data_IF_964289170248
#
_entry.id   IF_964289170248
#
_cell.length_a   1.000
_cell.length_b   1.000
_cell.length_c   1.000
_cell.angle_alpha   90.00
_cell.angle_beta   90.00
_cell.angle_gamma   90.00
#
_symmetry.space_group_name_H-M   'P 1'
#
loop_
_entity.id
_entity.type
_entity.pdbx_description
1 polymer ?
#
# COMPACT_ATOMS: atom_id res chain seq x y z
N UNK A 1 -2.21 2.37 15.27
CA UNK A 1 -2.25 0.98 14.78
C UNK A 1 -0.56 0.69 14.41
N UNK A 2 -0.24 -0.44 14.50
CA UNK A 2 1.18 -0.69 14.47
C UNK A 2 1.46 -1.30 13.45
N UNK A 3 2.64 -1.56 12.96
CA UNK A 3 3.24 -2.12 11.58
C UNK A 3 2.95 -3.31 11.74
N UNK A 4 1.99 -3.98 10.07
CA UNK A 4 1.29 -4.79 9.85
C UNK A 4 -0.61 -5.16 10.99
N UNK A 5 -1.32 -4.39 10.45
CA UNK A 5 -2.53 -3.88 11.68
C UNK A 5 -2.60 -5.42 11.92
N UNK A 6 -3.18 -5.76 13.18
CA UNK A 6 -3.62 -6.52 13.48
C UNK A 6 -5.24 -7.30 13.56
N UNK A 7 -5.85 -7.98 13.47
CA UNK A 7 -7.55 -8.26 13.93
C UNK A 7 -8.11 -7.12 15.01
N UNK A 8 -7.52 -7.63 16.06
CA UNK A 8 -8.19 -6.18 17.20
C UNK A 8 -7.68 -4.95 17.12
N UNK A 9 -6.41 -4.45 16.22
CA UNK A 9 -6.55 -3.23 15.85
C UNK A 9 -7.67 -2.93 15.57
N UNK A 10 -8.32 -3.72 14.53
CA UNK A 10 -9.20 -3.02 13.27
C UNK A 10 -10.69 -3.46 14.48
N UNK A 11 -10.97 -4.56 15.34
CA UNK A 11 -11.74 -4.27 16.45
C UNK A 11 -12.23 -2.77 17.17
N UNK A 12 -11.37 -2.66 17.62
CA UNK A 12 -10.98 -1.41 18.84
C UNK A 12 -11.30 -0.24 17.83
N UNK A 13 -10.86 -0.14 16.03
CA UNK A 13 -11.36 0.66 15.46
C UNK A 13 -12.38 1.13 14.91
N UNK A 14 -12.90 -0.45 14.79
CA UNK A 14 -14.70 -0.02 14.57
C UNK A 14 -15.50 -0.15 15.80
N UNK A 15 -14.86 -0.12 16.69
CA UNK A 15 -15.66 0.02 18.28
C UNK A 15 -15.60 1.56 18.09
N UNK A 16 -14.70 2.10 18.48
CA UNK A 16 -14.81 3.93 17.77
C UNK A 16 -15.13 4.84 17.04
N UNK A 17 -15.13 3.78 15.84
CA UNK A 17 -16.47 4.14 14.56
C UNK A 17 -17.52 4.14 14.91
N UNK A 18 -18.23 3.39 15.41
CA UNK A 18 -19.14 3.05 15.72
C UNK A 18 -20.07 3.93 16.65
N UNK A 19 -19.46 4.05 18.36
CA UNK A 19 -19.50 4.56 19.06
C UNK A 19 -19.66 6.33 19.22
N UNK A 20 -18.90 7.07 18.08
CA UNK A 20 -18.58 7.77 17.61
C UNK A 20 -19.58 8.20 16.64
N UNK A 21 -20.20 7.39 16.19
CA UNK A 21 -21.47 7.84 14.51
C UNK A 21 -20.45 8.07 13.42
N UNK A 22 -19.51 7.26 13.44
CA UNK A 22 -18.85 8.15 11.88
C UNK A 22 -19.22 7.85 10.91
N UNK A 23 -19.32 8.85 9.92
CA UNK A 23 -19.85 8.72 8.61
C UNK A 23 -18.64 8.69 8.01
N UNK A 24 -17.34 8.77 7.99
CA UNK A 24 -16.18 8.75 7.11
C UNK A 24 -15.11 7.63 8.03
N UNK A 25 -14.23 7.54 7.00
CA UNK A 25 -12.51 6.99 7.80
C UNK A 25 -11.57 7.69 7.25
N UNK A 26 -10.70 8.21 7.52
CA UNK A 26 -9.63 8.75 7.00
C UNK A 26 -8.19 7.59 7.58
N UNK A 27 -7.40 6.97 6.64
CA UNK A 27 -6.33 6.28 6.80
C UNK A 27 -5.23 7.40 7.01
N UNK A 28 -5.01 7.54 7.52
CA UNK A 28 -3.51 8.19 7.81
C UNK A 28 -2.43 7.69 8.56
N UNK A 29 -1.04 7.70 7.18
CA UNK A 29 -0.04 6.98 7.72
C UNK A 29 0.57 6.13 6.48
N UNK A 30 1.56 5.33 6.53
CA UNK A 30 2.07 4.60 5.64
C UNK A 30 0.84 3.37 5.53
N UNK A 31 1.26 2.35 4.40
CA UNK A 31 0.53 1.20 3.74
C UNK A 31 -0.29 0.06 5.28
N UNK A 32 0.29 0.36 6.19
CA UNK A 32 0.06 -0.23 7.68
C UNK A 32 -1.51 0.59 8.14
N UNK A 33 -1.66 1.58 8.16
CA UNK A 33 -2.59 2.42 8.20
C UNK A 33 -3.59 2.39 7.58
N UNK A 34 -3.16 2.46 6.70
CA UNK A 34 -4.82 2.45 5.44
C UNK A 34 -4.75 0.81 5.14
N UNK A 35 -4.53 0.20 5.37
CA UNK A 35 -5.01 -1.51 5.40
C UNK A 35 -6.11 -1.72 6.50
N UNK A 36 -5.29 -0.95 7.60
CA UNK A 36 -6.36 -1.14 8.81
C UNK A 36 -7.45 -0.10 8.44
N UNK A 37 -7.59 1.21 8.17
CA UNK A 37 -8.62 1.70 7.78
C UNK A 37 -10.12 1.33 6.47
N UNK A 38 -8.88 0.68 5.86
CA UNK A 38 -9.84 -0.22 4.78
C UNK A 38 -10.75 -1.37 5.11
N UNK A 39 -9.81 -2.33 6.56
CA UNK A 39 -10.24 -3.34 6.91
C UNK A 39 -11.76 -3.12 8.00
N UNK A 40 -11.78 -1.79 8.58
CA UNK A 40 -12.46 -0.63 9.41
C UNK A 40 -13.81 -0.51 8.37
N UNK A 41 -13.27 -0.50 7.55
CA UNK A 41 -14.35 0.24 6.52
C UNK A 41 -15.31 -1.15 5.97
N UNK A 42 -14.19 -2.10 5.38
CA UNK A 42 -15.35 -3.49 5.01
C UNK A 42 -15.92 -3.91 6.44
N UNK A 43 -15.53 -4.19 7.58
CA UNK A 43 -16.39 -4.54 8.39
C UNK A 43 -17.61 -3.93 9.19
N UNK A 44 -17.46 -2.36 8.66
CA UNK A 44 -18.64 -1.21 8.93
C UNK A 44 -19.79 -1.69 7.77
N UNK A 45 -19.11 -2.20 6.75
CA UNK A 45 -20.16 -2.14 5.62
C UNK A 45 -21.11 -3.82 5.81
N UNK A 46 -20.29 -4.82 6.28
CA UNK A 46 -20.49 -5.91 6.49
C UNK A 46 -20.17 -6.62 8.09
N UNK A 47 -21.51 -5.92 8.90
CA UNK A 47 -21.39 -6.21 10.74
C UNK A 47 -20.89 -7.93 10.74
N UNK A 48 -21.61 -8.70 10.24
CA UNK A 48 -22.15 -9.82 10.78
C UNK A 48 -21.16 -10.51 9.81
N UNK A 49 -20.10 -10.80 9.21
CA UNK A 49 -19.16 -11.48 8.63
C UNK A 49 -18.10 -10.42 9.09
N UNK A 50 -17.02 -11.50 10.00
CA UNK A 50 -15.43 -11.55 10.18
C UNK A 50 -14.80 -11.66 9.19
N UNK A 51 -13.32 -11.14 9.65
CA UNK A 51 -12.21 -10.59 8.36
C UNK A 51 -11.64 -11.86 7.82
N UNK A 52 -11.80 -12.86 8.83
CA UNK A 52 -10.84 -14.09 7.94
C UNK A 52 -12.21 -14.81 6.95
N UNK A 53 -13.38 -14.22 7.57
CA UNK A 53 -14.59 -15.05 6.27
C UNK A 53 -14.30 -14.07 5.08
N UNK A 54 -13.31 -12.41 5.06
CA UNK A 54 -13.36 -11.65 3.97
C UNK A 54 -11.97 -12.15 3.37
N UNK A 55 -11.54 -12.80 3.85
CA UNK A 55 -10.23 -13.48 2.87
C UNK A 55 -10.02 -13.97 1.60
N UNK A 56 -8.98 -13.08 1.20
CA UNK A 56 -9.04 -13.38 -0.41
C UNK A 56 -9.68 -12.58 -1.23
N UNK A 57 -9.92 -13.39 -2.50
CA UNK A 57 -10.89 -12.12 -3.69
C UNK A 57 -12.22 -12.01 -3.34
N UNK A 58 -12.78 -10.44 -4.06
CA UNK A 58 -14.14 -10.19 -3.82
C UNK A 58 -14.73 -11.06 -3.07
N UNK A 59 -14.93 -10.58 -1.60
CA UNK A 59 -16.04 -11.20 -0.83
C UNK A 59 -16.43 -10.17 0.49
N UNK A 60 -16.33 -8.61 0.21
CA UNK A 60 -16.71 -7.60 0.49
C UNK A 60 -18.11 -7.46 -0.39
N UNK A 61 -17.95 -7.00 -1.24
CA UNK A 61 -19.01 -6.66 -2.45
C UNK A 61 -19.94 -5.54 -2.17
N UNK A 62 -19.43 -4.62 -1.28
CA UNK A 62 -20.36 -3.93 -0.34
C UNK A 62 -19.66 -2.70 -0.27
N UNK A 63 -20.46 -1.37 -0.56
CA UNK A 63 -19.45 0.25 -0.47
C UNK A 63 -19.39 0.33 0.65
N UNK A 64 -18.18 0.40 1.39
CA UNK A 64 -17.42 0.91 2.03
C UNK A 64 -17.80 2.94 2.62
N UNK A 65 -18.09 2.80 3.66
CA UNK A 65 -17.92 3.94 4.29
C UNK A 65 -17.34 4.81 3.72
N UNK A 66 -17.64 6.30 3.30
CA UNK A 66 -15.94 7.36 2.68
C UNK A 66 -14.85 7.29 3.21
N UNK A 67 -13.97 6.47 2.77
CA UNK A 67 -12.82 6.66 2.84
C UNK A 67 -11.95 6.83 1.91
N UNK A 68 -10.78 7.97 3.19
CA UNK A 68 -9.65 9.10 2.25
C UNK A 68 -8.89 8.16 3.09
N UNK A 69 -7.55 7.95 2.13
CA UNK A 69 -6.60 8.06 2.55
C UNK A 69 -5.41 9.17 2.13
N UNK A 70 -4.03 9.51 3.20
CA UNK A 70 -3.39 9.84 3.54
C UNK A 70 -2.04 9.37 3.31
N UNK A 71 -1.63 9.07 2.64
CA UNK A 71 -0.50 8.44 2.86
C UNK A 71 0.97 9.53 3.33
N UNK A 72 1.67 8.37 4.59
CA UNK A 72 2.70 9.49 5.09
C UNK A 72 4.28 8.93 4.54
N UNK A 73 3.76 7.47 3.29
CA UNK A 73 5.43 7.11 2.88
C UNK A 73 5.27 6.91 1.42
N UNK A 74 5.70 6.91 1.09
CA UNK A 74 5.97 7.22 -1.07
C UNK A 74 6.24 5.96 -1.29
N UNK A 75 5.99 4.82 -1.07
CA UNK A 75 5.80 3.57 -1.23
C UNK A 75 4.78 2.37 -2.08
N UNK A 76 4.13 1.95 -1.04
CA UNK A 76 2.74 0.94 -1.12
C UNK A 76 2.13 1.73 -2.14
N UNK A 77 1.75 2.38 -2.26
CA UNK A 77 0.94 2.65 -3.07
C UNK A 77 -1.04 2.04 -2.54
N UNK A 78 -0.99 2.16 -1.25
CA UNK A 78 -1.88 1.22 -0.76
C UNK A 78 -3.42 2.60 -1.13
N UNK A 79 -3.14 3.73 -0.94
CA UNK A 79 -4.05 5.11 -1.08
C UNK A 79 -4.46 4.59 -2.45
N UNK A 80 -4.32 3.73 -3.40
CA UNK A 80 -5.14 3.60 -4.77
C UNK A 80 -5.43 2.06 -4.79
N UNK A 81 -4.99 0.89 -3.87
CA UNK A 81 -5.27 -0.31 -4.06
C UNK A 81 -6.28 -0.90 -3.34
N UNK A 82 -7.13 -1.97 -4.01
CA UNK A 82 -8.03 -2.98 -3.83
C UNK A 82 -7.62 -4.03 -2.52
N UNK A 83 -6.44 -3.89 -2.24
CA UNK A 83 -6.34 -4.75 -1.53
C UNK A 83 -6.23 -4.13 0.44
N UNK A 84 -6.38 -4.95 1.22
CA UNK A 84 -5.83 -4.63 2.78
C UNK A 84 -5.06 -6.12 3.17
N UNK A 85 -4.22 -5.82 3.99
CA UNK A 85 -3.45 -6.51 4.57
C UNK A 85 -3.06 -6.49 6.07
N UNK A 86 -3.76 -7.71 6.75
CA UNK A 86 -3.95 -7.56 8.32
C UNK A 86 -3.43 -9.43 8.49
N UNK A 87 -3.12 -9.19 10.17
CA UNK A 87 -2.51 -10.18 10.51
C UNK A 87 -3.45 -10.57 11.55
N UNK A 88 -3.83 -12.13 11.95
CA UNK A 88 -4.77 -12.61 12.54
C UNK A 88 -4.11 -12.62 14.06
N UNK A 89 -4.52 -12.21 15.15
CA UNK A 89 -3.78 -12.10 16.38
C UNK A 89 -3.67 -13.42 17.20
N UNK A 90 -4.39 -14.11 16.79
CA UNK A 90 -4.76 -15.53 17.87
C UNK A 90 -3.43 -16.41 17.13
N UNK A 91 -3.62 -16.46 15.47
CA UNK A 91 -3.47 -17.72 14.83
C UNK A 91 -1.72 -16.88 14.40
N UNK A 92 -1.48 -15.34 14.42
CA UNK A 92 -0.05 -14.68 13.35
C UNK A 92 -0.07 -14.94 12.29
N UNK A 93 -1.20 -15.52 11.39
CA UNK A 93 -1.29 -15.66 9.88
C UNK A 93 -1.36 -14.22 9.04
N UNK A 94 -0.52 -13.99 8.57
CA UNK A 94 -0.56 -12.72 7.59
C UNK A 94 -1.70 -13.01 6.50
N UNK A 95 -2.73 -12.79 5.99
CA UNK A 95 -3.70 -12.49 4.75
C UNK A 95 -4.29 -11.29 4.48
N UNK A 96 -4.68 -11.03 2.70
CA UNK A 96 -4.92 -10.08 1.80
C UNK A 96 -6.60 -10.34 2.45
N UNK A 97 -7.44 -9.15 2.15
CA UNK A 97 -8.47 -8.94 1.72
C UNK A 97 -8.46 -8.18 0.18
N UNK A 98 -9.48 -8.56 -0.56
CA UNK A 98 -8.83 -7.85 -1.68
C UNK A 98 -10.48 -7.59 -2.78
N UNK A 99 -10.43 -6.54 -2.64
CA UNK A 99 -12.00 -6.39 -3.16
C UNK A 99 -12.19 -4.97 -4.10
N UNK A 100 -12.60 -4.25 -4.80
CA UNK A 100 -13.05 -3.25 -5.50
C UNK A 100 -13.93 -2.20 -4.30
N UNK A 101 -14.35 -2.42 -3.46
CA UNK A 101 -14.88 -1.28 -2.08
C UNK A 101 -13.79 -0.71 -1.52
N UNK A 102 -12.58 -1.84 -1.29
CA UNK A 102 -11.48 -1.33 -0.64
C UNK A 102 -10.81 0.14 -1.63
N UNK A 103 -10.43 0.27 -2.56
CA UNK A 103 -10.10 1.40 -3.03
C UNK A 103 -10.63 2.60 -2.15
N UNK A 104 -9.85 3.82 -1.98
CA UNK A 104 -10.52 4.70 -1.26
C UNK A 104 -10.43 5.54 -2.11
N UNK A 105 -11.79 6.55 -1.38
CA UNK A 105 -12.24 7.15 -2.78
C UNK A 105 -11.91 8.43 -2.77
N UNK A 106 -10.66 9.12 -2.25
CA UNK A 106 -9.91 10.02 -2.50
C UNK A 106 -8.79 9.66 -1.50
N UNK A 107 -7.68 10.34 -2.36
CA UNK A 107 -6.16 10.23 -2.41
C UNK A 107 -5.22 11.38 -1.88
N UNK A 108 -4.88 11.67 -0.44
CA UNK A 108 -4.20 13.13 -0.58
C UNK A 108 -3.13 13.19 -0.14
N UNK A 109 -2.25 13.49 -1.52
CA UNK A 109 -1.02 13.64 -1.51
C UNK A 109 -0.77 14.44 -1.12
N UNK A 110 -0.48 14.98 0.14
CA UNK A 110 0.50 16.27 0.58
C UNK A 110 1.86 15.93 1.47
N UNK A 111 3.17 16.71 0.35
CA UNK A 111 4.40 16.09 1.12
C UNK A 111 5.02 16.63 2.35
N UNK A 112 4.15 17.48 2.86
CA UNK A 112 4.41 18.00 4.06
C UNK A 112 4.62 16.81 5.04
N UNK A 113 3.68 15.74 5.03
CA UNK A 113 3.31 14.89 5.67
C UNK A 113 4.75 13.61 5.86
N UNK A 114 5.74 13.84 4.53
CA UNK A 114 6.59 12.57 4.28
C UNK A 114 8.04 13.22 4.74
N UNK A 115 8.16 14.57 5.14
CA UNK A 115 9.00 15.73 5.25
C UNK A 115 10.31 14.89 6.69
N UNK A 116 9.38 14.21 7.14
CA UNK A 116 9.71 13.76 8.36
C UNK A 116 10.81 12.35 8.34
N UNK A 117 10.37 11.80 7.35
CA UNK A 117 10.56 10.36 6.68
C UNK A 117 12.03 10.16 7.11
N UNK A 118 12.82 9.22 7.72
CA UNK A 118 14.28 8.91 7.47
C UNK A 118 14.32 8.47 6.29
N UNK A 119 15.58 9.11 6.13
CA UNK A 119 16.17 7.70 4.51
C UNK A 119 16.09 6.60 4.11
N UNK A 120 16.14 6.29 5.28
CA UNK A 120 16.18 4.50 4.69
C UNK A 120 15.31 4.07 4.95
N UNK A 121 13.63 4.80 5.02
CA UNK A 121 12.74 4.31 4.91
C UNK A 121 12.49 5.46 3.17
N UNK A 122 12.70 6.80 3.53
CA UNK A 122 12.61 7.21 2.02
C UNK A 122 12.69 6.05 1.13
N UNK A 123 14.45 5.47 1.05
CA UNK A 123 15.12 4.89 -0.22
C UNK A 123 14.49 3.24 0.10
N UNK A 124 13.74 3.05 0.71
CA UNK A 124 13.05 1.39 0.85
C UNK A 124 11.45 1.62 0.18
N UNK A 125 11.09 2.48 0.71
CA UNK A 125 9.69 2.43 0.17
C UNK A 125 9.91 3.47 -1.39
N UNK A 126 10.87 4.02 -1.86
CA UNK A 126 11.17 4.45 -2.89
C UNK A 126 11.24 3.23 -4.52
N UNK A 127 12.05 2.46 -3.84
CA UNK A 127 12.42 1.08 -4.19
C UNK A 127 11.96 0.00 -4.41
N UNK A 128 10.18 0.33 -3.60
CA UNK A 128 9.59 -0.43 -3.51
C UNK A 128 8.46 -0.18 -4.10
N UNK A 129 8.31 1.14 -4.19
CA UNK A 129 6.87 1.59 -6.15
C UNK A 129 7.73 2.08 -6.82
N UNK A 130 9.45 1.54 -7.01
CA UNK A 130 10.23 1.60 -7.99
C UNK A 130 9.65 -0.38 -8.52
N UNK A 131 9.49 -1.02 -7.81
CA UNK A 131 9.55 -2.79 -8.08
C UNK A 131 8.59 -3.00 -8.13
N UNK A 132 7.01 -2.12 -7.89
CA UNK A 132 5.69 -1.77 -8.27
C UNK A 132 5.24 -1.88 -9.58
N UNK A 133 5.92 -0.26 -10.01
CA UNK A 133 5.82 -0.04 -11.28
C UNK A 133 6.76 -0.90 -12.75
N UNK A 134 7.99 -1.43 -12.21
CA UNK A 134 8.39 -2.53 -13.26
C UNK A 134 7.44 -3.88 -13.59
N UNK A 135 7.58 -4.29 -12.27
CA UNK A 135 6.49 -5.43 -12.35
C UNK A 135 5.44 -5.45 -13.28
N UNK A 136 4.36 -3.97 -12.67
CA UNK A 136 3.28 -3.90 -13.51
C UNK A 136 3.62 -3.58 -14.69
N UNK A 137 4.67 -2.94 -15.16
CA UNK A 137 5.24 -3.03 -16.61
C UNK A 137 5.45 -4.23 -17.34
N UNK A 138 5.68 -4.95 -17.36
CA UNK A 138 6.62 -6.42 -17.70
C UNK A 138 5.65 -7.36 -17.46
N UNK A 139 4.34 -7.80 -16.98
CA UNK A 139 3.72 -7.74 -16.29
C UNK A 139 2.81 -8.60 -17.54
N UNK A 140 1.81 -9.74 -17.58
CA UNK A 140 1.21 -10.34 -18.84
C UNK A 140 -0.38 -9.58 -18.73
N UNK A 141 -0.74 -9.64 -17.27
CA UNK A 141 -1.91 -8.41 -17.03
C UNK A 141 -2.36 -6.75 -17.45
N UNK A 142 -0.78 -6.72 -17.81
CA UNK A 142 -0.66 -4.64 -18.36
C UNK A 142 -1.41 -4.36 -19.41
N UNK A 143 -2.14 -3.51 -19.06
CA UNK A 143 -2.93 -2.29 -20.03
C UNK A 143 -2.28 -1.15 -20.73
N UNK A 144 -2.31 -0.88 -22.09
CA UNK A 144 -1.74 0.45 -22.00
C UNK A 144 -1.53 1.69 -21.18
N UNK A 145 -2.96 1.43 -20.17
CA UNK A 145 -3.24 2.56 -19.04
C UNK A 145 -1.86 2.70 -18.06
N UNK A 146 -1.99 1.32 -17.81
CA UNK A 146 -1.27 0.78 -16.40
C UNK A 146 0.28 0.87 -17.09
N UNK A 147 0.65 0.10 -17.87
CA UNK A 147 2.00 0.67 -18.69
C UNK A 147 2.14 2.36 -18.57
N UNK A 148 1.81 3.02 -19.14
CA UNK A 148 1.63 4.64 -19.13
C UNK A 148 2.07 4.84 -17.50
N UNK A 149 1.09 4.38 -16.43
CA UNK A 149 1.35 4.95 -15.39
C UNK A 149 2.30 4.02 -14.53
N UNK A 150 2.88 3.22 -15.20
CA UNK A 150 4.44 2.44 -14.62
C UNK A 150 5.66 3.64 -14.74
N UNK A 151 5.46 3.87 -16.57
CA UNK A 151 6.27 4.77 -17.00
C UNK A 151 6.59 5.79 -16.25
N UNK A 152 5.31 6.18 -16.01
CA UNK A 152 5.36 7.79 -15.26
C UNK A 152 5.95 7.50 -13.89
N UNK A 153 5.57 6.36 -13.22
CA UNK A 153 6.26 6.24 -11.66
C UNK A 153 7.78 6.37 -11.83
N UNK A 154 8.38 5.36 -12.56
CA UNK A 154 9.44 4.79 -12.66
C UNK A 154 10.48 6.20 -13.02
N UNK A 155 9.88 7.20 -14.35
CA UNK A 155 10.62 8.20 -14.38
C UNK A 155 10.53 9.13 -12.82
N UNK A 156 9.57 9.33 -12.88
CA UNK A 156 9.88 10.20 -11.13
C UNK A 156 10.31 9.50 -10.38
N UNK A 157 10.68 8.60 -10.18
CA UNK A 157 11.56 7.96 -9.29
C UNK A 157 13.00 8.05 -9.25
N UNK A 158 13.64 7.80 -10.41
CA UNK A 158 14.60 8.04 -11.06
C UNK A 158 15.16 9.59 -11.38
N UNK A 159 14.07 10.38 -11.27
CA UNK A 159 14.30 11.77 -10.90
C UNK A 159 14.47 12.42 -9.69
N UNK A 160 13.88 11.82 -8.72
CA UNK A 160 13.07 12.26 -7.45
C UNK A 160 13.97 11.57 -6.70
N UNK A 161 13.99 10.03 -6.53
CA UNK A 161 14.58 9.46 -5.43
C UNK A 161 16.00 9.53 -4.65
N UNK A 162 16.91 9.99 -4.97
CA UNK A 162 17.81 10.49 -4.60
C UNK A 162 18.20 11.72 -4.09
N UNK A 163 17.33 12.85 -4.82
CA UNK A 163 17.53 13.75 -4.35
C UNK A 163 16.51 13.91 -2.33
N UNK A 164 15.51 13.12 -2.93
CA UNK A 164 13.98 12.37 -1.95
C UNK A 164 15.35 12.40 0.04
N UNK A 165 16.12 11.42 -0.47
CA UNK A 165 16.90 10.72 0.22
C UNK A 165 18.09 11.04 0.65
N UNK A 166 18.84 11.98 0.42
CA UNK A 166 19.70 13.14 0.47
C UNK A 166 19.29 14.47 1.21
N UNK A 167 18.44 14.94 0.48
CA UNK A 167 18.13 15.58 1.19
C UNK A 167 16.11 15.94 1.56
N UNK A 168 15.61 15.04 2.43
CA UNK A 168 14.75 14.66 2.57
C UNK A 168 13.95 15.97 3.01
N UNK A 169 14.06 17.21 2.90
CA UNK A 169 13.14 18.56 3.18
C UNK A 169 12.80 19.17 1.75
N UNK A 170 13.03 18.43 0.73
CA UNK A 170 12.73 18.93 -0.46
C UNK A 170 11.33 18.39 -1.01
N UNK A 171 10.81 19.61 -0.63
CA UNK A 171 9.26 19.46 -1.07
C UNK A 171 8.92 18.83 -2.41
N UNK A 172 9.46 19.52 -3.49
CA UNK A 172 9.67 18.85 -4.92
C UNK A 172 9.42 17.47 -4.89
N UNK A 173 10.78 16.92 -4.87
CA UNK A 173 10.91 15.85 -4.87
C UNK A 173 10.35 14.59 -3.71
N UNK A 174 9.82 15.20 -2.29
CA UNK A 174 9.20 14.71 -1.87
C UNK A 174 7.59 14.50 -2.60
N UNK A 175 7.08 15.47 -3.03
CA UNK A 175 5.92 15.70 -3.98
C UNK A 175 5.76 14.70 -5.04
N UNK A 176 6.88 14.48 -5.95
CA UNK A 176 7.27 13.77 -6.50
C UNK A 176 6.88 12.04 -6.34
N UNK A 177 7.82 11.62 -5.51
CA UNK A 177 7.87 10.64 -4.87
C UNK A 177 6.26 10.28 -4.53
N UNK A 178 5.44 11.04 -4.13
CA UNK A 178 4.35 10.22 -3.28
C UNK A 178 3.27 9.94 -4.52
N UNK A 179 3.22 10.73 -6.07
CA UNK A 179 2.70 11.46 -7.44
C UNK A 179 3.19 9.36 -7.68
N UNK A 180 4.57 9.38 -8.06
CA UNK A 180 5.32 8.21 -8.14
C UNK A 180 4.40 6.73 -7.62
N UNK A 181 4.44 6.59 -6.43
CA UNK A 181 4.13 5.82 -5.61
C UNK A 181 2.54 5.20 -5.87
N UNK A 182 1.62 6.68 -6.31
CA UNK A 182 -0.06 6.40 -6.52
C UNK A 182 0.37 6.73 -7.97
N UNK A 183 1.00 6.41 -8.94
CA UNK A 183 0.89 6.14 -9.95
C UNK A 183 1.51 4.63 -10.56
N UNK A 184 2.76 4.44 -9.04
CA UNK A 184 3.05 2.92 -9.34
C UNK A 184 1.43 2.00 -8.75
N UNK A 185 1.06 2.41 -7.92
CA UNK A 185 -0.43 1.71 -6.95
C UNK A 185 -0.96 1.57 -8.17
N UNK A 186 -1.43 2.73 -9.08
CA UNK A 186 -2.81 2.59 -10.00
C UNK A 186 -2.77 1.47 -11.17
N UNK A 187 -1.07 1.34 -11.75
CA UNK A 187 -0.58 0.64 -12.38
C UNK A 187 -0.90 -1.30 -11.74
N UNK A 188 -0.24 -1.66 -10.56
CA UNK A 188 -0.60 -2.99 -10.24
C UNK A 188 -1.57 -3.27 -9.17
N UNK A 189 -2.35 -2.14 -8.99
CA UNK A 189 -3.70 -2.73 -8.30
C UNK A 189 -4.76 -3.56 -9.51
N UNK A 190 -4.14 -3.13 -10.59
CA UNK A 190 -4.79 -3.93 -12.15
C UNK A 190 -4.14 -5.11 -12.89
N UNK A 191 -2.51 -5.05 -12.69
CA UNK A 191 -1.63 -5.68 -13.51
C UNK A 191 -1.51 -6.35 -12.89
N UNK A 192 -1.36 -6.33 -11.36
CA UNK A 192 -0.62 -7.40 -9.97
C UNK A 192 0.54 -7.33 -10.10
N UNK A 193 1.45 -7.48 -9.43
CA UNK A 193 3.05 -8.11 -9.24
C UNK A 193 2.98 -9.01 -9.70
N UNK A 194 4.74 -9.61 -9.52
CA UNK A 194 5.33 -9.86 -9.99
C UNK A 194 6.59 -11.21 -9.02
N UNK A 195 7.23 -11.94 -9.58
CA UNK A 195 8.24 -12.86 -8.80
C UNK A 195 9.03 -11.75 -7.71
N UNK A 196 9.02 -10.23 -7.67
CA UNK A 196 10.31 -9.74 -7.03
C UNK A 196 9.44 -10.05 -5.56
N UNK A 197 8.12 -9.50 -6.21
CA UNK A 197 7.10 -9.48 -4.89
C UNK A 197 7.02 -10.84 -4.39
N UNK A 198 6.76 -12.18 -5.19
CA UNK A 198 6.56 -13.23 -4.21
C UNK A 198 7.62 -13.63 -3.70
N UNK A 199 8.89 -13.33 -4.16
CA UNK A 199 10.23 -14.56 -3.24
C UNK A 199 10.21 -12.98 -1.98
N UNK A 200 10.07 -11.69 -2.10
CA UNK A 200 10.32 -10.84 -0.97
C UNK A 200 8.81 -10.89 0.23
N UNK A 201 8.03 -10.99 -0.47
CA UNK A 201 6.94 -11.52 0.72
C UNK A 201 7.45 -12.72 1.70
N UNK A 202 8.02 -14.06 1.07
CA UNK A 202 8.82 -15.33 1.41
C UNK A 202 9.60 -14.77 2.43
N UNK A 203 10.68 -13.53 2.36
CA UNK A 203 11.44 -13.63 3.01
C UNK A 203 10.80 -12.22 4.08
N UNK A 204 9.97 -11.92 3.98
CA UNK A 204 9.50 -10.74 5.10
C UNK A 204 8.67 -11.85 6.07
N UNK A 205 8.23 -12.77 5.18
CA UNK A 205 7.19 -13.75 6.15
C UNK A 205 8.25 -14.74 7.25
N UNK A 206 9.14 -15.14 6.61
CA UNK A 206 10.22 -16.07 7.45
C UNK A 206 11.01 -15.31 7.95
N UNK A 207 12.05 -14.56 7.49
CA UNK A 207 13.23 -13.73 8.61
C UNK A 207 12.70 -12.33 8.79
N UNK A 208 11.73 -11.60 8.59
CA UNK A 208 11.32 -10.37 8.49
C UNK A 208 12.04 -9.24 8.28
N UNK A 209 12.60 -9.57 6.74
CA UNK A 209 13.11 -8.87 6.75
C UNK A 209 12.29 -7.40 5.80
N UNK A 210 12.44 -6.57 6.01
CA UNK A 210 11.84 -5.49 5.63
C UNK A 210 11.39 -5.41 4.04
N UNK A 211 9.91 -4.83 3.91
CA UNK A 211 9.55 -5.45 2.53
C UNK A 211 10.27 -4.81 1.26
N UNK A 212 10.49 -3.35 2.01
CA UNK A 212 11.31 -2.71 0.17
C UNK A 212 12.41 -3.04 0.26
N UNK A 213 13.12 -3.45 1.24
CA UNK A 213 14.86 -3.62 1.40
C UNK A 213 14.83 -5.11 0.07
N UNK A 214 13.94 -5.69 0.80
CA UNK A 214 13.62 -7.31 0.16
C UNK A 214 13.96 -6.70 -1.49
N UNK A 215 12.85 -5.92 -1.58
CA UNK A 215 12.23 -5.99 -3.10
C UNK A 215 13.25 -4.95 -4.18
N UNK A 216 13.92 -4.08 -3.25
CA UNK A 216 15.13 -3.58 -3.67
C UNK A 216 16.57 -4.51 -4.34
N UNK A 217 16.54 -5.14 -3.35
CA UNK A 217 17.54 -6.54 -3.56
C UNK A 217 17.46 -7.51 -4.59
N UNK A 218 16.33 -7.60 -3.91
CA UNK A 218 15.88 -8.86 -5.51
C UNK A 218 15.50 -8.62 -6.79
N UNK A 219 15.06 -6.66 -6.92
CA UNK A 219 14.86 -6.48 -8.70
C UNK A 219 15.90 -6.48 -9.38
N UNK A 220 17.02 -6.46 -9.37
CA UNK A 220 18.20 -6.68 -10.21
C UNK A 220 18.44 -7.96 -10.92
N UNK A 221 18.60 -8.94 -9.68
CA UNK A 221 18.28 -10.36 -10.24
C UNK A 221 16.85 -11.08 -11.35
N UNK A 222 15.96 -10.57 -10.83
CA UNK A 222 14.84 -10.92 -11.40
C UNK A 222 14.86 -10.54 -12.86
N UNK A 223 15.64 -9.46 -12.97
CA UNK A 223 15.57 -8.28 -14.19
C UNK A 223 16.13 -8.87 -15.28
N UNK A 224 17.44 -9.74 -14.68
CA UNK A 224 18.75 -10.47 -15.68
C UNK A 224 17.89 -12.04 -16.02
N UNK A 225 16.96 -12.70 -15.05
CA UNK A 225 16.86 -13.77 -15.18
C UNK A 225 15.57 -13.77 -16.48
#
# INVERSE_FOLDING_TARGET
TVANPTTENVAEALELYHENNCKAIIGFGGGSSMDCAKAVGARAAKPRQSLARMKGILKVHKKLPLLIAIPTTAGTGSETTLAAVIVDAETRHKYAINDFPLIPRYAVLDPKVTLSLPPFITATTGMDALTHAVEAYIGNSTTPGTRKNALDAVQLIFENLDTAYTDGTNKEARRNMLRASYFAGCAFTKSYVGYVHAVAHSLGGQYNVPHGLANAVLLPYVLEA
#
